data_IF_695315855420
#
_entry.id   IF_695315855420
#
_cell.length_a   1.000
_cell.length_b   1.000
_cell.length_c   1.000
_cell.angle_alpha   90.00
_cell.angle_beta   90.00
_cell.angle_gamma   90.00
#
_symmetry.space_group_name_H-M   'P 1'
#
loop_
_entity.id
_entity.type
_entity.pdbx_description
1 polymer ?
#
# COMPACT_ATOMS: atom_id res chain seq x y z
N UNK A 1 -10.50 4.56 43.14
CA UNK A 1 -9.97 2.98 42.35
C UNK A 1 -8.80 3.84 41.74
N UNK A 2 -7.93 3.25 41.91
CA UNK A 2 -6.55 4.24 41.52
C UNK A 2 -5.82 3.28 40.69
N UNK A 3 -5.75 3.60 39.18
CA UNK A 3 -5.13 3.18 38.28
C UNK A 3 -3.33 3.05 38.79
N UNK A 4 -3.04 1.62 38.73
CA UNK A 4 -1.51 1.81 38.79
C UNK A 4 -0.91 2.55 38.23
N UNK A 5 0.16 3.71 38.46
CA UNK A 5 0.79 4.33 37.26
C UNK A 5 1.86 3.62 36.14
N UNK A 6 2.11 2.28 36.66
CA UNK A 6 2.95 0.95 36.30
C UNK A 6 1.68 0.53 34.74
N UNK A 7 0.88 0.53 34.71
CA UNK A 7 -0.03 -0.08 34.03
C UNK A 7 -0.47 1.11 32.68
N UNK A 8 -0.65 1.98 33.40
CA UNK A 8 -0.88 3.38 32.38
C UNK A 8 0.52 3.54 31.35
N UNK A 9 1.86 3.24 31.92
CA UNK A 9 3.20 3.34 31.28
C UNK A 9 3.23 2.52 30.70
N UNK A 10 2.74 1.06 31.01
CA UNK A 10 2.92 -0.17 30.43
C UNK A 10 2.13 0.18 29.19
N UNK A 11 0.75 0.61 28.59
CA UNK A 11 0.03 0.44 28.06
C UNK A 11 0.69 1.96 27.06
N UNK A 12 1.23 2.62 27.47
CA UNK A 12 1.75 4.11 26.30
C UNK A 12 2.85 3.37 25.69
N UNK A 13 3.32 2.50 26.25
CA UNK A 13 4.83 1.38 25.95
C UNK A 13 4.62 0.73 24.94
N UNK A 14 3.21 -0.10 24.92
CA UNK A 14 2.78 -1.15 23.99
C UNK A 14 1.89 -0.34 22.70
N UNK A 15 1.63 0.85 23.06
CA UNK A 15 1.14 1.79 22.14
C UNK A 15 2.01 2.52 20.65
N UNK A 16 3.36 3.14 21.79
CA UNK A 16 4.19 3.38 20.78
C UNK A 16 5.48 2.22 20.51
N UNK A 17 5.03 0.99 20.69
CA UNK A 17 5.82 0.22 20.11
C UNK A 17 4.79 -0.49 18.81
N UNK A 18 3.73 -0.50 19.23
CA UNK A 18 2.75 -0.88 17.74
C UNK A 18 2.40 0.25 16.53
N UNK A 19 3.86 1.20 16.73
CA UNK A 19 3.78 1.95 15.69
C UNK A 19 5.25 1.64 14.81
N UNK A 20 6.05 1.17 15.58
CA UNK A 20 7.42 1.04 14.99
C UNK A 20 7.07 0.16 13.19
N UNK A 21 7.79 0.59 12.13
CA UNK A 21 7.27 -0.49 11.41
C UNK A 21 7.64 -1.87 11.41
N UNK A 22 7.16 -2.53 11.21
CA UNK A 22 7.97 -4.29 11.31
C UNK A 22 8.51 -4.26 9.69
N UNK A 23 8.16 -3.75 8.67
CA UNK A 23 8.71 -3.82 7.19
C UNK A 23 9.08 -2.62 7.15
N UNK A 24 9.85 -2.91 6.11
CA UNK A 24 9.93 -1.11 5.53
C UNK A 24 9.01 -0.77 4.42
N UNK A 25 8.82 -1.73 3.62
CA UNK A 25 7.48 -1.84 2.48
C UNK A 25 6.11 -2.79 2.54
N UNK A 26 5.19 -2.85 3.10
CA UNK A 26 4.20 -3.51 2.60
C UNK A 26 3.67 -3.57 1.22
N UNK A 27 3.75 -4.72 0.50
CA UNK A 27 2.85 -4.84 -0.57
C UNK A 27 1.13 -5.23 -0.58
N UNK A 28 0.35 -4.06 -1.13
CA UNK A 28 -0.94 -4.25 -1.11
C UNK A 28 -1.30 -4.70 -2.51
N UNK A 29 -1.40 -6.09 -2.67
CA UNK A 29 -2.13 -6.64 -4.20
C UNK A 29 -3.33 -7.47 -4.14
N UNK A 30 -4.36 -6.02 -4.46
CA UNK A 30 -6.00 -6.80 -4.58
C UNK A 30 -6.11 -7.79 -5.85
N UNK A 31 -6.66 -8.89 -6.03
CA UNK A 31 -7.05 -9.43 -6.80
C UNK A 31 -8.62 -10.11 -7.00
N UNK A 32 -8.60 -10.03 -7.84
CA UNK A 32 -10.29 -11.26 -7.95
C UNK A 32 -9.84 -12.36 -8.89
N UNK A 33 -10.39 -12.87 -9.93
CA UNK A 33 -10.65 -13.34 -10.93
C UNK A 33 -9.16 -13.68 -11.80
N UNK A 34 -7.77 -13.63 -11.10
CA UNK A 34 -6.43 -13.30 -11.37
C UNK A 34 -5.74 -14.71 -11.10
N UNK A 35 -6.19 -15.67 -11.45
CA UNK A 35 -5.45 -17.13 -11.19
C UNK A 35 -3.93 -17.81 -12.00
N UNK A 36 -4.05 -16.85 -13.63
CA UNK A 36 -2.85 -16.61 -14.02
C UNK A 36 -1.49 -15.76 -13.55
N UNK A 37 -2.15 -14.22 -13.55
CA UNK A 37 -1.23 -13.25 -12.94
C UNK A 37 -0.69 -13.34 -11.60
N UNK A 38 -1.71 -13.96 -10.83
CA UNK A 38 -1.19 -13.48 -9.18
C UNK A 38 0.17 -14.13 -8.73
N UNK A 39 0.17 -15.58 -9.27
CA UNK A 39 0.86 -16.72 -8.83
C UNK A 39 2.71 -15.51 -9.10
N UNK A 40 3.23 -15.92 -10.55
CA UNK A 40 3.76 -14.72 -11.24
C UNK A 40 3.92 -13.16 -10.31
N UNK A 41 2.89 -12.20 -10.54
CA UNK A 41 3.37 -11.04 -9.48
C UNK A 41 3.57 -11.39 -8.24
N UNK A 42 3.26 -12.27 -7.43
CA UNK A 42 3.57 -12.32 -6.20
C UNK A 42 5.10 -12.91 -6.35
N UNK A 43 5.43 -13.92 -6.63
CA UNK A 43 7.05 -14.18 -7.25
C UNK A 43 7.88 -13.42 -7.84
N UNK A 44 7.44 -12.96 -8.49
CA UNK A 44 8.06 -11.32 -8.96
C UNK A 44 8.09 -9.79 -8.18
N UNK A 45 7.49 -10.02 -7.24
CA UNK A 45 7.43 -8.36 -6.22
C UNK A 45 8.74 -9.22 -5.17
N UNK A 46 8.47 -10.36 -4.49
CA UNK A 46 9.36 -11.23 -3.93
C UNK A 46 10.90 -11.11 -4.16
N UNK A 47 11.07 -11.15 -5.29
CA UNK A 47 12.37 -11.10 -6.07
C UNK A 47 12.87 -9.66 -6.07
N UNK A 48 12.37 -8.93 -6.91
CA UNK A 48 12.26 -7.96 -7.10
C UNK A 48 12.45 -7.37 -5.45
N UNK A 49 12.04 -7.04 -4.74
CA UNK A 49 12.22 -6.60 -3.24
C UNK A 49 13.19 -7.10 -2.70
N UNK A 50 13.54 -8.35 -2.81
CA UNK A 50 14.92 -9.05 -2.16
C UNK A 50 16.07 -8.16 -2.29
N UNK A 51 16.11 -8.37 -3.88
CA UNK A 51 16.90 -8.19 -5.01
C UNK A 51 17.74 -6.58 -4.35
N UNK A 52 16.61 -5.61 -4.18
CA UNK A 52 16.66 -4.12 -3.21
C UNK A 52 16.99 -4.32 -1.92
N UNK A 53 16.85 -5.31 -1.23
CA UNK A 53 17.12 -5.56 0.29
C UNK A 53 16.57 -4.87 1.23
N UNK A 54 15.07 -4.54 0.88
CA UNK A 54 13.95 -4.38 1.42
C UNK A 54 13.52 -5.11 2.67
N UNK A 55 13.24 -5.06 3.94
CA UNK A 55 12.45 -6.06 4.95
C UNK A 55 11.11 -5.56 3.97
N UNK A 56 10.28 -6.96 3.71
CA UNK A 56 8.74 -6.20 3.18
C UNK A 56 8.18 -7.92 3.50
N UNK A 57 6.79 -7.68 3.49
CA UNK A 57 5.25 -8.12 3.16
C UNK A 57 4.53 -8.08 2.33
N UNK A 58 4.03 -9.34 1.51
CA UNK A 58 3.03 -9.18 0.26
C UNK A 58 2.04 -9.59 1.01
N UNK A 59 0.58 -8.57 0.95
CA UNK A 59 -0.66 -8.65 1.56
C UNK A 59 -1.64 -9.09 0.17
N UNK A 60 -1.72 -10.42 -0.39
CA UNK A 60 -2.49 -10.70 -1.90
C UNK A 60 -4.10 -10.66 -0.75
N UNK A 61 -5.06 -9.84 -1.22
CA UNK A 61 -6.22 -9.55 -0.97
C UNK A 61 -6.93 -9.61 -1.93
N UNK A 62 -8.25 -11.11 -1.61
CA UNK A 62 -8.66 -11.78 -2.40
C UNK A 62 -10.18 -11.11 -2.18
N UNK A 63 -10.72 -10.60 -3.26
CA UNK A 63 -11.66 -9.30 -3.78
C UNK A 63 -13.30 -10.20 -4.31
N UNK A 64 -13.32 -11.44 -3.12
CA UNK A 64 -14.50 -12.44 -3.89
C UNK A 64 -13.88 -13.10 -5.06
N UNK A 65 -12.74 -13.78 -5.63
CA UNK A 65 -12.42 -14.72 -6.75
C UNK A 65 -13.54 -15.87 -6.54
N UNK A 66 -13.14 -15.86 -8.05
CA UNK A 66 -14.50 -17.28 -7.92
C UNK A 66 -13.54 -18.63 -8.66
N UNK A 67 -12.35 -18.08 -9.03
CA UNK A 67 -11.26 -18.89 -9.79
C UNK A 67 -10.03 -19.84 -9.09
N UNK A 68 -9.24 -20.17 -9.64
CA UNK A 68 -8.09 -21.23 -8.50
C UNK A 68 -7.19 -20.33 -8.03
N UNK A 69 -7.16 -18.76 -7.84
CA UNK A 69 -6.24 -17.71 -7.75
C UNK A 69 -5.65 -17.93 -6.00
N UNK A 70 -6.66 -18.26 -5.14
CA UNK A 70 -6.66 -18.68 -3.76
C UNK A 70 -5.63 -19.89 -3.52
N UNK A 71 -5.94 -20.94 -4.56
CA UNK A 71 -5.44 -22.01 -4.59
C UNK A 71 -3.77 -21.87 -4.72
N UNK A 72 -3.21 -21.12 -6.05
CA UNK A 72 -2.80 -20.72 -6.16
C UNK A 72 -1.33 -20.02 -5.45
N UNK A 73 -2.03 -19.09 -4.66
CA UNK A 73 -1.43 -18.37 -3.59
C UNK A 73 -1.21 -19.62 -2.55
N UNK A 74 -1.91 -20.47 -2.07
CA UNK A 74 -1.57 -21.32 -1.05
C UNK A 74 -0.73 -22.33 -0.61
N UNK A 75 -0.59 -22.24 -2.46
CA UNK A 75 0.47 -23.48 -2.69
C UNK A 75 2.23 -22.19 -2.50
N UNK A 76 1.97 -20.95 -2.94
CA UNK A 76 2.81 -20.17 -3.16
C UNK A 76 3.34 -19.49 -1.59
N UNK A 77 2.93 -20.15 -0.57
CA UNK A 77 3.41 -19.75 0.59
C UNK A 77 4.93 -20.16 1.36
N UNK A 78 4.75 -21.26 0.80
CA UNK A 78 5.81 -22.30 0.91
C UNK A 78 6.95 -21.84 0.59
N UNK A 79 6.96 -20.90 -0.84
CA UNK A 79 7.81 -20.54 -1.67
C UNK A 79 8.14 -18.66 -1.00
N UNK A 80 7.66 -17.97 -0.86
CA UNK A 80 7.01 -16.78 -0.68
C UNK A 80 6.99 -16.93 0.76
N UNK A 81 7.63 -16.96 2.20
CA UNK A 81 7.14 -16.71 3.33
C UNK A 81 6.57 -15.19 3.66
N UNK A 82 6.94 -14.57 3.00
CA UNK A 82 6.24 -12.70 3.29
C UNK A 82 5.53 -12.83 2.48
N UNK A 83 4.43 -13.94 2.04
CA UNK A 83 3.26 -13.73 1.75
C UNK A 83 2.19 -14.20 2.70
N UNK A 84 1.38 -13.11 2.75
CA UNK A 84 -0.23 -13.40 3.78
C UNK A 84 -1.07 -13.02 2.73
N UNK A 85 -2.04 -13.76 2.71
CA UNK A 85 -3.59 -14.13 2.05
C UNK A 85 -4.63 -13.65 3.05
N UNK A 86 -5.40 -12.56 2.52
CA UNK A 86 -6.41 -12.10 3.39
C UNK A 86 -7.78 -11.88 2.49
N UNK A 87 -8.64 -11.94 2.79
CA UNK A 87 -10.06 -11.39 2.13
C UNK A 87 -10.62 -10.37 2.37
N UNK A 88 -11.30 -9.42 1.79
CA UNK A 88 -11.96 -8.03 1.21
C UNK A 88 -13.58 -8.61 1.62
N UNK A 89 -14.09 -8.20 2.10
CA UNK A 89 -15.99 -8.10 1.62
C UNK A 89 -16.19 -7.12 0.33
N UNK A 90 -15.78 -8.32 -1.06
CA UNK A 90 -16.28 -7.67 -1.59
C UNK A 90 -15.36 -6.55 -2.67
N UNK A 91 -15.40 -6.66 -4.34
CA UNK A 91 -15.02 -6.49 -4.82
C UNK A 91 -14.57 -3.98 -4.73
N UNK A 92 -13.08 -4.09 -4.89
CA UNK A 92 -12.72 -3.05 -4.49
C UNK A 92 -12.53 -2.54 -3.16
N UNK A 93 -12.37 -3.38 -2.26
CA UNK A 93 -11.97 -3.00 -0.69
C UNK A 93 -10.60 -3.28 -0.46
N UNK A 94 -10.00 -4.04 -1.44
CA UNK A 94 -8.65 -4.62 -1.10
C UNK A 94 -7.82 -3.99 -0.63
N UNK A 95 -7.37 -2.43 -1.31
CA UNK A 95 -6.90 -2.04 -0.96
C UNK A 95 -6.85 -1.13 0.64
N UNK A 96 -8.09 -0.59 0.95
CA UNK A 96 -8.51 -0.76 2.30
C UNK A 96 -7.99 -1.18 3.79
N UNK A 97 -8.60 -2.88 2.92
CA UNK A 97 -8.11 -4.09 3.60
C UNK A 97 -6.82 -4.35 4.53
N UNK A 98 -5.95 -4.14 2.76
CA UNK A 98 -4.54 -4.53 2.87
C UNK A 98 -3.67 -3.15 3.58
N UNK A 99 -4.14 -1.64 3.39
CA UNK A 99 -3.83 -0.47 4.17
C UNK A 99 -4.05 -0.79 5.75
N UNK A 100 -4.88 -1.48 6.14
CA UNK A 100 -5.13 -0.94 7.92
C UNK A 100 -4.64 -2.37 8.24
N UNK A 101 -4.12 -3.45 7.68
CA UNK A 101 -3.38 -4.50 8.13
C UNK A 101 -1.96 -4.86 7.64
N UNK A 102 -1.35 -3.93 6.90
CA UNK A 102 0.25 -3.42 6.29
C UNK A 102 0.47 -3.46 8.21
N UNK A 103 1.74 -3.88 7.77
CA UNK A 103 2.84 -3.49 9.05
C UNK A 103 4.35 -2.68 8.43
N UNK A 104 4.31 -2.54 7.46
CA UNK A 104 5.32 -1.63 6.94
C UNK A 104 5.52 -0.01 7.07
N UNK A 105 6.49 0.62 7.13
CA UNK A 105 6.58 2.06 6.96
C UNK A 105 5.93 2.55 5.68
N UNK A 106 5.59 1.87 4.50
CA UNK A 106 5.45 2.19 3.02
C UNK A 106 4.23 1.33 2.90
N UNK A 107 3.48 1.62 1.64
CA UNK A 107 2.44 0.91 0.90
C UNK A 107 2.76 0.93 -0.38
N UNK A 108 3.21 0.01 -0.82
CA UNK A 108 3.33 -0.36 -2.08
C UNK A 108 2.05 -0.97 -3.00
N UNK A 109 1.00 0.02 -3.34
CA UNK A 109 -0.31 -0.93 -4.49
C UNK A 109 0.08 -0.97 -5.83
N UNK A 110 -0.41 -2.22 -6.24
CA UNK A 110 -0.45 -2.47 -7.53
C UNK A 110 -1.41 -3.54 -7.85
N UNK A 111 -1.75 -3.89 -9.03
CA UNK A 111 -2.57 -4.61 -9.60
C UNK A 111 -1.68 -6.14 -10.06
N UNK A 112 -2.38 -7.22 -10.00
CA UNK A 112 -1.38 -8.63 -10.18
C UNK A 112 -0.73 -8.39 -11.62
N UNK A 113 -1.99 -7.98 -12.30
CA UNK A 113 -1.14 -8.03 -14.26
C UNK A 113 -0.23 -6.97 -14.43
N UNK A 114 0.05 -5.58 -13.75
CA UNK A 114 1.48 -5.01 -13.37
C UNK A 114 2.20 -5.36 -13.18
N UNK A 115 2.16 -5.95 -11.21
CA UNK A 115 3.05 -6.52 -10.55
C UNK A 115 3.91 -7.70 -11.46
N UNK A 116 2.92 -8.19 -12.57
CA UNK A 116 3.56 -9.44 -12.62
C UNK A 116 4.22 -8.89 -14.17
N UNK A 117 3.80 -7.60 -14.46
CA UNK A 117 4.88 -7.22 -15.84
C UNK A 117 6.31 -6.11 -15.46
N UNK A 118 6.23 -5.56 -14.80
CA UNK A 118 7.14 -5.09 -14.08
C UNK A 118 6.72 -3.93 -12.82
N UNK A 119 7.53 -3.89 -11.84
CA UNK A 119 7.71 -2.65 -10.81
C UNK A 119 8.91 -1.65 -10.88
N UNK A 120 8.93 -1.55 -12.29
CA UNK A 120 10.26 -0.73 -12.32
C UNK A 120 9.83 0.70 -11.44
N UNK A 121 10.96 0.94 -11.05
CA UNK A 121 10.80 2.49 -10.64
C UNK A 121 10.16 2.35 -8.96
N UNK A 122 8.98 1.42 -8.73
CA UNK A 122 8.56 1.37 -7.07
C UNK A 122 9.77 1.22 -6.60
N UNK A 123 11.13 0.33 -6.54
CA UNK A 123 12.25 0.09 -5.79
C UNK A 123 12.57 2.08 -5.34
N UNK A 124 13.08 2.44 -6.28
CA UNK A 124 13.38 3.94 -6.13
C UNK A 124 12.14 4.99 -5.41
N UNK A 125 11.46 4.74 -6.16
CA UNK A 125 10.28 5.75 -5.19
C UNK A 125 10.00 5.23 -3.78
N UNK A 126 10.17 4.16 -3.00
CA UNK A 126 10.29 3.46 -1.80
C UNK A 126 12.07 4.49 -1.11
N UNK A 127 12.34 4.25 -1.76
CA UNK A 127 13.83 4.85 -1.09
C UNK A 127 13.61 6.09 -0.99
N UNK A 128 13.40 7.09 -2.15
CA UNK A 128 13.06 8.56 -1.89
C UNK A 128 12.24 8.81 -0.71
N UNK A 129 10.66 7.83 -0.42
CA UNK A 129 10.31 8.62 0.77
C UNK A 129 10.61 7.57 1.76
N UNK A 130 11.12 6.76 1.71
CA UNK A 130 12.07 6.16 3.12
C UNK A 130 13.42 7.71 3.64
N UNK A 131 13.77 8.40 2.07
CA UNK A 131 14.28 8.87 2.82
C UNK A 131 13.87 10.70 3.06
N UNK A 132 12.34 10.28 3.45
CA UNK A 132 11.63 11.51 3.30
C UNK A 132 11.12 12.70 2.50
N UNK A 133 11.45 12.18 1.39
CA UNK A 133 11.26 13.23 -0.20
C UNK A 133 9.69 13.28 -0.45
N UNK A 134 8.84 13.44 0.44
CA UNK A 134 7.03 13.81 0.19
C UNK A 134 6.43 12.61 0.78
N UNK A 135 5.34 12.42 0.80
CA UNK A 135 4.44 11.29 1.42
C UNK A 135 4.11 10.01 0.92
N UNK A 136 3.84 10.46 -0.31
CA UNK A 136 3.30 9.63 -1.61
C UNK A 136 4.02 9.53 -2.75
N UNK A 137 3.75 8.56 -3.94
CA UNK A 137 4.63 8.85 -5.11
C UNK A 137 3.58 7.76 -5.93
N UNK A 138 2.63 8.22 -7.17
CA UNK A 138 2.08 8.09 -8.10
C UNK A 138 2.19 7.34 -9.09
N UNK A 139 2.74 6.46 -9.55
CA UNK A 139 3.15 6.24 -11.41
C UNK A 139 1.45 5.80 -11.94
N UNK A 140 1.05 6.52 -12.51
CA UNK A 140 -0.47 6.23 -13.05
C UNK A 140 -0.25 4.89 -13.89
N UNK A 141 -1.83 4.31 -13.60
CA UNK A 141 -1.47 2.79 -14.25
C UNK A 141 -0.17 1.95 -14.22
N UNK A 142 0.17 1.76 -13.18
CA UNK A 142 1.48 0.84 -12.69
C UNK A 142 1.00 0.58 -11.21
N UNK A 143 2.08 1.42 -10.21
CA UNK A 143 1.65 1.87 -8.91
C UNK A 143 1.32 2.84 -8.35
N UNK A 144 1.11 3.15 -6.70
CA UNK A 144 0.88 3.95 -5.77
C UNK A 144 2.43 3.43 -4.27
N UNK A 145 3.39 4.19 -4.05
CA UNK A 145 3.81 4.32 -3.10
C UNK A 145 3.57 5.45 -2.33
N UNK A 146 3.34 4.93 -0.92
CA UNK A 146 3.10 5.84 -0.27
C UNK A 146 3.22 5.76 1.94
N UNK A 147 3.29 6.79 2.57
CA UNK A 147 3.72 6.54 3.80
C UNK A 147 2.42 5.91 4.51
N UNK A 148 2.55 4.83 4.85
CA UNK A 148 0.97 3.99 5.49
C UNK A 148 0.63 5.18 6.83
N UNK A 149 1.01 5.93 7.55
CA UNK A 149 0.29 6.28 8.82
C UNK A 149 0.05 7.43 8.20
N UNK A 150 0.47 8.45 7.42
CA UNK A 150 0.24 9.38 6.39
C UNK A 150 -0.87 9.16 5.55
N UNK A 151 -1.60 8.41 5.44
CA UNK A 151 -2.28 7.88 3.88
C UNK A 151 -2.93 7.42 4.55
N UNK A 152 -3.12 6.25 5.61
CA UNK A 152 -4.25 5.37 5.79
C UNK A 152 -5.21 5.61 5.60
N UNK A 153 -5.80 7.32 6.18
CA UNK A 153 -7.21 7.85 6.38
C UNK A 153 -8.01 8.17 4.34
N UNK A 154 -6.53 8.71 3.60
CA UNK A 154 -7.20 8.14 2.29
C UNK A 154 -7.84 7.14 1.81
N UNK A 155 -7.36 5.87 1.90
CA UNK A 155 -8.15 5.03 1.80
C UNK A 155 -9.35 4.21 2.53
N UNK A 156 -9.76 4.80 3.52
CA UNK A 156 -10.87 4.39 4.40
C UNK A 156 -12.49 4.51 3.63
N UNK A 157 -12.87 3.35 3.54
CA UNK A 157 -14.26 3.85 2.76
C UNK A 157 -14.39 3.60 1.55
N UNK A 158 -12.97 3.13 0.80
CA UNK A 158 -12.63 3.46 -0.51
C UNK A 158 -13.40 2.31 -1.39
N UNK A 159 -14.03 2.21 -2.88
CA UNK A 159 -13.47 1.54 -3.69
C UNK A 159 -12.65 1.65 -4.68
N UNK A 160 -11.92 1.19 -4.86
CA UNK A 160 -10.75 1.15 -5.76
C UNK A 160 -10.83 -0.18 -6.51
N UNK A 161 -10.89 -0.26 -7.95
CA UNK A 161 -10.78 -1.06 -9.21
C UNK A 161 -10.53 -0.44 -10.04
N UNK A 162 -10.28 -1.40 -11.18
CA UNK A 162 -9.17 -1.56 -12.27
C UNK A 162 -8.11 0.05 -12.36
N UNK A 163 -8.16 -0.16 -13.68
CA UNK A 163 -7.36 0.64 -14.04
C UNK A 163 -6.79 2.20 -14.25
N UNK A 164 -8.13 2.65 -13.32
CA UNK A 164 -8.20 4.10 -13.15
C UNK A 164 -7.98 3.85 -11.33
N UNK A 165 -7.41 2.81 -10.46
CA UNK A 165 -7.31 2.69 -9.26
C UNK A 165 -5.86 4.01 -8.26
N UNK A 166 -5.19 4.01 -9.56
CA UNK A 166 -3.89 4.57 -9.19
C UNK A 166 -4.48 6.33 -8.93
N UNK A 167 -4.60 6.67 -10.50
CA UNK A 167 -5.95 8.08 -10.45
C UNK A 167 -6.50 8.21 -9.18
N UNK A 168 -7.22 7.47 -8.54
CA UNK A 168 -8.48 8.06 -7.83
C UNK A 168 -7.66 8.33 -6.62
N UNK A 169 -6.54 6.93 -6.16
CA UNK A 169 -5.47 7.39 -5.07
C UNK A 169 -4.65 8.56 -5.13
N UNK A 170 -4.64 9.02 -6.21
CA UNK A 170 -3.60 10.49 -6.26
C UNK A 170 -4.68 11.36 -6.46
N UNK A 171 -5.80 11.62 -6.63
CA UNK A 171 -7.04 12.52 -6.72
C UNK A 171 -7.49 12.61 -4.86
N UNK A 172 -7.11 11.43 -4.01
CA UNK A 172 -7.78 11.23 -2.93
C UNK A 172 -6.39 11.65 -1.66
N UNK A 173 -5.49 11.56 -2.21
CA UNK A 173 -4.27 11.79 -1.25
C UNK A 173 -4.43 13.46 -1.27
N UNK A 174 -4.76 14.05 -2.75
CA UNK A 174 -4.50 15.79 -3.17
C UNK A 174 -5.41 16.49 -2.17
N UNK A 175 -6.68 15.55 -1.91
CA UNK A 175 -7.68 16.34 -1.26
C UNK A 175 -7.58 16.15 0.44
N UNK A 176 -6.27 15.34 0.39
CA UNK A 176 -6.12 15.22 2.21
C UNK A 176 -4.74 15.94 1.99
N UNK A 177 -4.28 17.03 1.34
CA UNK A 177 -3.31 17.60 1.97
C UNK A 177 -1.85 16.77 1.75
N UNK A 178 -2.00 15.61 1.37
CA UNK A 178 -0.61 14.94 1.08
C UNK A 178 0.17 15.60 0.35
N UNK A 179 1.74 15.15 0.33
CA UNK A 179 2.62 15.58 -0.80
C UNK A 179 2.84 14.42 -1.47
N UNK A 180 2.18 14.44 -2.95
CA UNK A 180 2.14 13.80 -3.89
C UNK A 180 2.84 13.95 -4.85
N UNK A 181 3.86 13.06 -5.43
CA UNK A 181 4.67 12.92 -7.37
C UNK A 181 3.77 12.07 -7.63
N UNK A 182 3.28 12.80 -8.99
CA UNK A 182 2.29 12.14 -9.84
C UNK A 182 3.51 11.78 -11.02
N UNK A 183 3.79 11.01 -11.37
CA UNK A 183 4.88 10.53 -12.29
C UNK A 183 3.38 9.24 -13.64
N UNK A 184 3.99 10.30 -14.85
CA UNK A 184 3.38 9.50 -15.66
C UNK A 184 3.54 7.89 -16.48
N UNK A 185 2.88 7.99 -17.63
CA UNK A 185 3.03 6.47 -17.62
C UNK A 185 4.33 5.88 -17.97
N UNK A 186 5.11 6.69 -18.89
CA UNK A 186 6.63 6.45 -19.39
C UNK A 186 7.64 7.34 -18.61
N UNK A 187 7.23 7.50 -16.92
CA UNK A 187 8.60 7.79 -15.89
C UNK A 187 9.03 8.98 -16.28
N UNK A 188 8.91 9.85 -17.24
CA UNK A 188 8.91 11.50 -17.23
C UNK A 188 8.46 12.02 -16.72
N UNK A 189 8.89 13.18 -15.71
CA UNK A 189 8.25 14.46 -15.67
C UNK A 189 7.34 14.04 -14.03
N UNK A 190 7.77 14.53 -13.07
CA UNK A 190 7.06 14.25 -11.80
C UNK A 190 6.43 15.77 -11.72
N UNK A 191 4.98 15.73 -11.53
CA UNK A 191 4.62 16.97 -10.81
C UNK A 191 4.80 16.55 -9.25
N UNK A 192 4.93 17.76 -8.79
CA UNK A 192 4.60 17.26 -7.15
C UNK A 192 3.61 18.12 -6.98
N UNK A 193 2.52 17.76 -6.34
CA UNK A 193 1.29 18.43 -6.36
C UNK A 193 1.30 18.58 -4.68
N UNK A 194 1.53 19.59 -3.94
CA UNK A 194 0.90 20.07 -2.72
C UNK A 194 -0.61 20.54 -2.69
N UNK A 195 -1.62 19.57 -2.05
CA UNK A 195 -2.64 20.32 -1.61
C UNK A 195 -2.84 21.31 -1.12
N UNK A 196 -3.17 22.57 -1.41
CA UNK A 196 -3.32 24.06 -1.08
C UNK A 196 -4.49 23.55 0.20
N UNK A 197 -4.66 23.65 1.47
CA UNK A 197 -5.15 23.83 2.60
C UNK A 197 -6.09 25.31 1.77
N UNK A 198 -7.27 25.43 1.46
CA UNK A 198 -8.18 26.56 1.45
C UNK A 198 -8.23 26.56 2.84
N UNK A 199 -7.45 26.99 3.69
CA UNK A 199 -8.26 28.37 5.02
C UNK A 199 -9.90 28.74 4.51
N UNK A 200 -10.81 27.72 4.89
CA UNK A 200 -12.32 28.57 5.14
C UNK A 200 -11.81 29.72 5.94
N UNK A 201 -11.31 30.58 6.44
CA UNK A 201 -12.13 31.66 6.84
C UNK A 201 -12.97 31.99 7.05
N UNK A 202 -14.05 31.35 8.15
CA UNK A 202 -15.36 32.31 8.22
C UNK A 202 -14.85 33.37 9.53
N UNK A 203 -15.14 34.47 8.15
CA UNK A 203 -15.51 35.98 9.42
C UNK A 203 -17.20 36.16 8.98
N UNK A 204 -17.56 36.07 10.26
CA UNK A 204 -19.10 36.57 10.09
C UNK A 204 -19.60 36.34 12.34
#
# INVERSE_FOLDING_TARGET
MNEHPATARLLLLDEAMSDVPRFDVSVILPFGDDEEAVGIAVRRTAEHLRGLGFRFEILAIDEDSGDNSHAVLALLRAEVPELRVTHAPGRGRGVEVGASRAQGALLLIATPDVASAALDGAGDACRRLLAGEGDAEVALARFTVAHRIRTLDAFRGTRLIGAAMHRRIAKRLQIRAVSVRIAGPTGVAAKTAVGRLRAFARFG
#
